data_IF_233970011269
#
_entry.id   IF_233970011269
#
_cell.length_a   1.000
_cell.length_b   1.000
_cell.length_c   1.000
_cell.angle_alpha   90.00
_cell.angle_beta   90.00
_cell.angle_gamma   90.00
#
_symmetry.space_group_name_H-M   'P 1'
#
loop_
_entity.id
_entity.type
_entity.pdbx_description
1 polymer ?
#
# COMPACT_ATOMS: atom_id res chain seq x y z
N UNK A 1 -34.61 -64.38 17.92
CA UNK A 1 -34.98 -63.03 16.91
C UNK A 1 -34.31 -62.06 17.90
N UNK A 2 -33.07 -61.64 17.74
CA UNK A 2 -32.77 -60.55 19.08
C UNK A 2 -32.98 -59.36 17.75
N UNK A 3 -33.18 -58.49 18.18
CA UNK A 3 -33.37 -56.59 18.17
C UNK A 3 -32.49 -56.39 18.61
N UNK A 4 -31.63 -55.58 17.05
CA UNK A 4 -30.52 -54.66 17.34
C UNK A 4 -31.11 -53.13 17.46
N UNK A 5 -31.24 -52.47 18.64
CA UNK A 5 -31.06 -51.08 18.00
C UNK A 5 -30.22 -49.85 17.42
N UNK A 6 -31.47 -49.35 16.47
CA UNK A 6 -30.46 -48.27 15.78
C UNK A 6 -29.91 -47.01 16.46
N UNK A 7 -28.71 -46.66 16.69
CA UNK A 7 -28.53 -45.73 17.53
C UNK A 7 -28.66 -44.85 16.27
N UNK A 8 -29.76 -43.27 16.09
CA UNK A 8 -29.23 -42.88 15.11
C UNK A 8 -28.67 -41.80 16.03
N UNK A 9 -27.06 -41.30 14.96
CA UNK A 9 -26.61 -40.03 15.75
C UNK A 9 -26.75 -38.76 15.19
N UNK A 10 -28.06 -37.58 16.03
CA UNK A 10 -28.35 -36.73 15.40
C UNK A 10 -26.93 -35.79 15.33
N UNK A 11 -26.53 -35.24 14.19
CA UNK A 11 -25.36 -34.46 13.86
C UNK A 11 -26.11 -32.95 14.65
N UNK A 12 -26.21 -32.18 15.41
CA UNK A 12 -26.36 -31.20 15.64
C UNK A 12 -25.02 -30.14 14.76
N UNK A 13 -25.78 -29.65 13.80
CA UNK A 13 -24.77 -28.40 12.74
C UNK A 13 -24.95 -27.28 13.39
N UNK A 14 -23.97 -26.93 14.72
CA UNK A 14 -24.09 -25.78 15.24
C UNK A 14 -23.93 -24.80 14.11
N UNK A 15 -24.93 -24.01 13.39
CA UNK A 15 -24.47 -23.01 12.57
C UNK A 15 -23.97 -21.42 13.75
N UNK A 16 -22.62 -21.66 13.57
CA UNK A 16 -21.70 -20.83 13.83
C UNK A 16 -22.06 -19.10 12.91
N UNK A 17 -23.09 -18.11 13.32
CA UNK A 17 -23.34 -17.28 13.25
C UNK A 17 -22.03 -16.46 12.89
N UNK A 18 -21.59 -16.48 11.94
CA UNK A 18 -20.00 -15.49 11.43
C UNK A 18 -20.67 -14.24 11.65
N UNK A 19 -20.62 -13.91 13.05
CA UNK A 19 -20.13 -12.14 13.39
C UNK A 19 -19.13 -11.67 12.45
N UNK A 20 -19.34 -10.33 12.02
CA UNK A 20 -18.75 -9.89 11.16
C UNK A 20 -17.14 -9.29 11.90
N UNK A 21 -16.35 -10.06 11.11
CA UNK A 21 -15.20 -9.63 11.98
C UNK A 21 -14.56 -8.36 11.57
N UNK A 22 -15.41 -7.23 11.10
CA UNK A 22 -15.04 -5.61 10.89
C UNK A 22 -15.91 -4.99 11.04
N UNK A 23 -15.95 -3.95 11.45
CA UNK A 23 -16.96 -3.01 11.78
C UNK A 23 -16.90 -1.81 11.05
N UNK A 24 -17.07 -1.39 10.01
CA UNK A 24 -16.86 0.30 8.75
C UNK A 24 -14.80 -0.60 8.68
N UNK A 25 -14.54 -1.20 8.11
CA UNK A 25 -13.54 -1.43 7.86
C UNK A 25 -13.00 -0.07 6.85
N UNK A 26 -12.20 0.68 6.76
CA UNK A 26 -11.65 1.68 6.36
C UNK A 26 -10.34 1.72 5.49
N UNK A 27 -9.22 1.74 6.32
CA UNK A 27 -7.95 1.41 5.56
C UNK A 27 -7.41 -0.21 6.12
N UNK A 28 -6.58 -0.52 4.85
CA UNK A 28 -5.97 -1.84 4.95
C UNK A 28 -4.20 -1.39 4.95
N UNK A 29 -3.51 -1.49 5.60
CA UNK A 29 -2.02 -1.88 5.67
C UNK A 29 -1.53 -3.15 5.71
N UNK A 30 -0.72 -3.77 4.94
CA UNK A 30 0.41 -4.52 5.00
C UNK A 30 1.64 -4.57 5.21
N UNK A 31 1.87 -5.46 6.50
CA UNK A 31 2.73 -5.61 7.89
C UNK A 31 3.71 -6.68 7.02
N UNK A 32 5.24 -6.47 6.16
CA UNK A 32 5.88 -7.47 5.30
C UNK A 32 6.52 -8.17 6.09
N UNK A 33 6.43 -7.42 7.46
CA UNK A 33 7.65 -8.38 8.65
C UNK A 33 6.78 -9.20 8.83
N UNK A 34 5.89 -9.00 9.86
CA UNK A 34 4.84 -9.99 10.72
C UNK A 34 3.52 -10.95 9.47
N UNK A 35 3.97 -10.91 7.92
CA UNK A 35 2.99 -11.10 7.06
C UNK A 35 1.87 -11.43 7.35
N UNK A 36 1.06 -10.10 7.71
CA UNK A 36 0.24 -9.88 8.23
C UNK A 36 -1.19 -8.12 7.75
N UNK A 37 -2.20 -8.18 7.80
CA UNK A 37 -2.57 -7.03 7.47
C UNK A 37 -2.97 -6.08 9.12
N UNK A 38 -3.18 -5.05 9.03
CA UNK A 38 -3.44 -4.00 9.76
C UNK A 38 -4.93 -3.54 8.98
N UNK A 39 -5.91 -3.84 10.05
CA UNK A 39 -7.40 -2.32 9.61
C UNK A 39 -7.74 -2.05 10.50
N UNK A 40 -8.01 -0.58 9.49
CA UNK A 40 -8.75 -0.30 10.75
C UNK A 40 -10.58 0.00 10.54
N UNK A 41 -10.58 0.34 12.04
CA UNK A 41 -12.91 0.12 11.56
C UNK A 41 -13.55 1.14 12.72
N UNK A 42 -13.78 1.76 11.21
CA UNK A 42 -14.20 3.81 11.94
C UNK A 42 -16.00 3.18 12.75
N UNK A 43 -16.33 1.77 12.70
CA UNK A 43 -17.68 1.67 13.53
C UNK A 43 -17.44 1.15 14.69
N UNK A 44 -16.18 0.56 15.11
CA UNK A 44 -15.83 0.00 16.07
C UNK A 44 -14.51 1.07 16.54
N UNK A 45 -13.74 2.20 16.41
CA UNK A 45 -12.71 2.40 16.33
C UNK A 45 -11.17 1.86 16.93
N UNK A 46 -11.54 0.34 16.49
CA UNK A 46 -10.29 -0.93 16.43
C UNK A 46 -9.86 -0.87 15.26
N UNK A 47 -8.29 -0.61 15.47
CA UNK A 47 -6.79 -1.38 14.57
C UNK A 47 -7.30 -3.11 15.01
N UNK A 48 -7.35 -3.81 13.81
CA UNK A 48 -7.89 -5.26 13.94
C UNK A 48 -6.62 -5.69 12.89
N UNK A 49 -5.72 -7.17 13.80
CA UNK A 49 -4.57 -7.73 12.52
C UNK A 49 -5.62 -8.97 12.14
N UNK A 50 -5.06 -8.59 10.87
CA UNK A 50 -5.91 -10.39 9.94
C UNK A 50 -4.36 -11.03 9.42
N UNK A 51 -4.27 -12.41 10.67
CA UNK A 51 -3.43 -12.77 9.72
C UNK A 51 -3.70 -13.72 8.04
N UNK A 52 -2.38 -14.42 7.88
CA UNK A 52 -2.81 -15.42 6.57
C UNK A 52 -3.93 -15.94 6.37
N UNK A 53 -3.94 -16.75 7.53
CA UNK A 53 -4.96 -17.78 8.10
C UNK A 53 -6.08 -16.89 7.96
N UNK A 54 -7.01 -15.87 7.65
CA UNK A 54 -8.06 -15.36 7.90
C UNK A 54 -8.23 -15.17 9.42
N UNK A 55 -7.49 -15.36 10.39
CA UNK A 55 -8.00 -14.93 11.87
C UNK A 55 -7.53 -13.66 12.27
N UNK A 56 -8.91 -12.95 12.41
CA UNK A 56 -9.31 -11.82 13.14
C UNK A 56 -8.69 -11.47 14.60
N UNK A 57 -8.24 -10.40 14.95
CA UNK A 57 -7.94 -10.07 16.37
C UNK A 57 -7.49 -8.57 16.41
N UNK A 58 -8.32 -7.85 17.70
CA UNK A 58 -7.83 -6.51 17.97
C UNK A 58 -6.15 -6.28 18.14
N UNK A 59 -5.93 -5.32 17.97
CA UNK A 59 -4.83 -4.12 18.66
C UNK A 59 -4.68 -3.85 18.90
N UNK A 60 -5.43 -2.61 19.20
CA UNK A 60 -5.96 -1.17 19.92
C UNK A 60 -7.29 -0.68 19.76
N UNK A 61 -8.15 -0.29 20.32
CA UNK A 61 -8.94 0.98 20.47
C UNK A 61 -8.64 2.45 20.08
N UNK A 62 -8.85 2.93 19.34
CA UNK A 62 -8.38 4.18 18.55
C UNK A 62 -9.66 5.56 18.84
N UNK A 63 -9.62 6.77 19.51
CA UNK A 63 -10.23 7.50 20.13
C UNK A 63 -10.03 9.00 19.13
N UNK A 64 -10.51 9.87 18.62
CA UNK A 64 -11.49 9.10 17.81
C UNK A 64 -11.01 8.23 16.72
N UNK A 65 -12.01 7.35 16.09
CA UNK A 65 -11.90 6.30 15.13
C UNK A 65 -11.01 6.30 14.32
N UNK A 66 -10.34 5.37 13.85
CA UNK A 66 -9.12 4.94 13.30
C UNK A 66 -9.27 4.99 11.85
N UNK A 67 -9.16 6.11 10.80
CA UNK A 67 -9.22 5.84 9.12
C UNK A 67 -8.12 5.63 8.44
N UNK A 68 -7.35 6.37 7.85
CA UNK A 68 -6.17 6.20 6.65
C UNK A 68 -4.72 5.46 7.82
N UNK A 69 -4.18 4.58 7.99
CA UNK A 69 -3.03 3.43 8.10
C UNK A 69 -2.04 3.75 7.02
N UNK A 70 -0.97 3.65 8.14
CA UNK A 70 0.45 3.86 7.49
C UNK A 70 1.61 3.04 8.51
N UNK A 71 2.69 1.86 7.81
CA UNK A 71 3.50 1.72 8.87
C UNK A 71 4.86 2.08 8.67
N UNK A 72 5.68 2.59 9.96
CA UNK A 72 6.84 2.62 9.78
C UNK A 72 7.77 1.85 11.45
N UNK A 73 8.60 0.89 10.38
CA UNK A 73 9.25 0.57 11.41
C UNK A 73 8.07 -0.46 12.42
N UNK A 74 8.08 -0.35 13.14
CA UNK A 74 7.74 -1.17 14.31
C UNK A 74 5.95 -0.65 14.97
N UNK A 75 5.95 0.17 14.26
CA UNK A 75 4.86 1.38 14.63
C UNK A 75 3.61 1.31 13.39
N UNK A 76 2.36 1.35 13.51
CA UNK A 76 1.25 1.95 12.97
C UNK A 76 0.48 3.31 12.91
N UNK A 77 0.50 4.35 12.04
CA UNK A 77 0.18 5.30 12.59
C UNK A 77 -1.38 5.32 12.10
N UNK A 78 -2.23 5.79 12.47
CA UNK A 78 -3.31 5.83 11.99
C UNK A 78 -4.01 7.65 11.85
N UNK A 79 -4.75 7.99 11.00
CA UNK A 79 -5.35 9.00 11.02
C UNK A 79 -6.39 8.96 12.16
N UNK A 80 -6.49 9.83 13.08
CA UNK A 80 -7.50 10.28 13.81
C UNK A 80 -7.93 11.41 14.48
N UNK A 81 -9.23 11.84 13.65
CA UNK A 81 -10.03 13.21 13.91
C UNK A 81 -8.90 14.08 13.29
N UNK A 82 -8.08 15.28 13.82
CA UNK A 82 -7.46 16.04 13.56
C UNK A 82 -5.80 15.73 14.14
N UNK A 83 -5.71 14.50 13.59
CA UNK A 83 -4.11 14.25 13.90
C UNK A 83 -3.83 13.03 13.95
N UNK A 84 -2.65 12.65 14.21
CA UNK A 84 -1.88 10.95 13.71
C UNK A 84 -1.33 10.57 15.17
N UNK A 85 -1.81 8.96 15.67
CA UNK A 85 -1.67 8.38 16.84
C UNK A 85 -0.97 7.53 15.94
N UNK A 86 0.12 7.31 16.80
CA UNK A 86 0.95 5.65 16.59
C UNK A 86 1.05 4.71 17.64
N UNK A 87 0.60 3.41 17.20
CA UNK A 87 0.84 2.58 17.74
C UNK A 87 1.96 1.28 17.61
N UNK A 88 2.51 0.91 18.73
CA UNK A 88 3.36 -0.38 18.54
C UNK A 88 2.27 -1.42 17.73
N UNK A 89 2.57 -2.09 16.72
CA UNK A 89 2.20 -3.72 15.88
C UNK A 89 2.24 -4.71 17.24
N UNK A 90 3.32 -4.47 18.03
CA UNK A 90 3.29 -5.89 18.29
C UNK A 90 2.54 -5.91 19.98
N UNK A 91 1.93 -4.81 20.45
CA UNK A 91 1.45 -4.92 21.72
C UNK A 91 0.23 -3.49 21.80
N UNK A 92 0.15 -2.99 20.59
CA UNK A 92 -1.25 -1.79 20.58
C UNK A 92 -0.49 -0.27 21.27
N UNK A 93 0.77 -0.43 22.12
CA UNK A 93 1.04 0.83 23.11
C UNK A 93 0.94 1.91 22.28
N UNK A 94 0.31 3.25 22.45
CA UNK A 94 0.41 4.38 21.90
C UNK A 94 1.70 4.95 22.16
N UNK A 95 2.54 5.12 20.54
CA UNK A 95 4.44 5.56 21.26
C UNK A 95 3.99 7.14 20.80
N UNK A 96 3.45 7.20 20.11
CA UNK A 96 2.91 9.06 18.98
C UNK A 96 1.50 8.99 19.11
N UNK A 97 1.44 10.30 19.25
CA UNK A 97 0.31 11.39 19.20
C UNK A 97 0.81 12.62 18.96
N UNK A 98 0.58 13.29 17.76
CA UNK A 98 0.11 14.58 17.09
C UNK A 98 -0.52 14.94 16.51
N UNK A 99 -1.15 15.89 17.09
CA UNK A 99 -2.14 16.90 16.14
C UNK A 99 -1.92 17.93 15.27
N UNK A 100 -2.06 17.91 13.98
CA UNK A 100 -1.80 18.83 13.00
C UNK A 100 -3.06 19.96 13.08
N UNK A 101 -3.67 19.99 14.15
CA UNK A 101 -5.26 21.07 13.76
C UNK A 101 -6.41 20.85 12.84
N UNK A 102 -6.42 19.45 11.97
CA UNK A 102 -6.57 19.44 11.20
C UNK A 102 -8.03 18.99 11.36
N UNK A 103 -8.94 18.98 10.51
CA UNK A 103 -10.63 19.25 10.48
C UNK A 103 -11.47 17.22 10.98
N UNK A 104 -10.80 16.42 9.49
CA UNK A 104 -10.50 15.37 9.28
C UNK A 104 -9.91 14.80 8.12
N UNK A 105 -8.93 14.04 9.07
CA UNK A 105 -7.51 13.56 8.39
C UNK A 105 -8.16 11.77 8.15
N UNK A 106 -8.00 11.92 6.49
CA UNK A 106 -8.16 10.84 6.25
C UNK A 106 -7.46 9.95 5.30
N UNK A 107 -6.34 10.08 4.27
CA UNK A 107 -5.34 9.21 4.31
C UNK A 107 -4.00 9.83 4.58
N UNK A 108 -2.58 8.55 4.61
CA UNK A 108 -1.72 8.87 5.11
C UNK A 108 -0.70 8.22 4.28
N UNK A 109 0.37 8.21 3.66
CA UNK A 109 2.08 7.30 3.24
C UNK A 109 2.74 8.21 4.12
N UNK A 110 4.03 7.49 4.04
CA UNK A 110 5.64 7.81 4.09
C UNK A 110 6.02 7.86 2.99
N UNK A 111 7.55 8.49 2.97
CA UNK A 111 8.44 8.59 2.26
C UNK A 111 9.82 7.63 2.60
N UNK A 112 9.26 6.84 3.75
CA UNK A 112 9.71 6.19 4.86
C UNK A 112 11.30 7.63 5.89
N UNK A 113 10.39 8.89 5.91
CA UNK A 113 11.23 10.00 6.57
C UNK A 113 9.95 10.59 7.50
N UNK A 114 8.90 10.52 6.57
CA UNK A 114 7.85 11.68 6.95
C UNK A 114 7.10 11.05 6.50
N UNK A 115 5.60 11.34 7.59
CA UNK A 115 4.20 11.08 7.02
C UNK A 115 3.58 12.18 6.22
N UNK A 116 2.94 12.55 5.79
CA UNK A 116 2.15 12.71 4.52
C UNK A 116 0.29 12.59 4.75
N UNK A 117 -0.33 13.39 5.24
CA UNK A 117 -2.03 12.82 5.59
C UNK A 117 -2.48 14.08 4.71
N UNK A 118 -3.74 13.99 4.45
CA UNK A 118 -4.84 14.69 3.88
C UNK A 118 -5.79 14.98 4.45
N UNK A 119 -6.10 15.94 4.90
CA UNK A 119 -7.21 16.56 5.69
C UNK A 119 -8.51 16.88 4.59
N UNK A 120 -9.31 15.70 4.49
CA UNK A 120 -10.52 15.73 3.37
C UNK A 120 -11.24 17.07 3.53
N UNK A 121 -11.66 16.95 5.09
CA UNK A 121 -13.05 18.66 4.97
C UNK A 121 -12.39 19.72 4.55
N UNK A 122 -10.96 19.96 5.13
CA UNK A 122 -9.96 21.29 4.92
C UNK A 122 -9.34 21.45 3.66
N UNK A 123 -9.30 20.07 3.25
CA UNK A 123 -8.57 20.28 1.91
C UNK A 123 -7.37 20.42 1.90
N UNK A 124 -6.50 20.26 2.40
CA UNK A 124 -5.25 19.97 2.68
C UNK A 124 -4.44 18.98 2.71
N UNK A 125 -3.17 18.93 2.55
CA UNK A 125 -1.99 18.15 2.84
C UNK A 125 -0.93 18.57 3.82
N UNK A 126 -0.72 18.07 4.97
CA UNK A 126 0.10 18.12 5.90
C UNK A 126 1.43 16.93 5.67
N UNK A 127 2.27 17.24 5.99
CA UNK A 127 4.19 17.10 6.46
C UNK A 127 4.02 16.87 8.02
N UNK A 128 4.47 15.75 8.21
CA UNK A 128 4.88 15.50 9.60
C UNK A 128 5.90 14.57 9.96
N UNK A 129 6.89 15.44 10.87
CA UNK A 129 8.06 14.33 10.83
C UNK A 129 8.28 14.26 12.65
N UNK A 130 7.78 12.61 12.49
CA UNK A 130 7.85 11.96 13.25
C UNK A 130 8.95 11.77 14.81
N UNK A 131 9.86 12.46 14.17
CA UNK A 131 11.10 12.08 14.86
C UNK A 131 11.46 13.61 15.37
N UNK A 132 10.35 14.60 15.43
CA UNK A 132 10.69 16.20 15.52
C UNK A 132 9.29 15.75 16.34
N UNK A 133 8.32 15.96 16.22
CA UNK A 133 7.17 15.53 16.55
C UNK A 133 6.62 17.14 16.52
N UNK A 134 6.48 17.47 14.83
CA UNK A 134 6.77 18.69 14.74
C UNK A 134 5.61 18.29 12.67
N UNK A 135 4.92 19.23 12.44
CA UNK A 135 4.40 19.50 11.38
C UNK A 135 4.05 20.62 10.46
N UNK A 136 4.15 20.22 8.92
CA UNK A 136 3.98 21.79 8.38
C UNK A 136 2.75 21.52 7.72
N UNK A 137 1.62 22.60 7.33
CA UNK A 137 1.08 22.24 5.97
C UNK A 137 1.89 22.19 4.76
N UNK A 138 1.88 21.16 4.29
CA UNK A 138 2.67 20.85 2.82
C UNK A 138 1.93 21.44 1.29
N UNK A 139 0.23 21.51 1.82
CA UNK A 139 -0.40 22.06 0.75
C UNK A 139 -1.94 23.04 1.38
N UNK A 140 -2.04 24.05 1.26
CA UNK A 140 -2.44 25.04 1.78
C UNK A 140 -4.40 24.65 1.44
N UNK A 141 -4.36 24.48 -0.15
CA UNK A 141 -5.64 24.13 -0.62
C UNK A 141 -5.47 23.45 -1.80
N UNK A 142 -5.89 22.16 -1.42
CA UNK A 142 -6.30 21.24 -2.75
C UNK A 142 -7.15 21.64 -3.79
N UNK A 143 -8.38 22.81 -3.47
CA UNK A 143 -9.33 22.72 -4.44
C UNK A 143 -10.19 21.43 -4.49
N UNK A 144 -10.28 20.68 -3.54
CA UNK A 144 -11.43 19.62 -3.49
C UNK A 144 -11.47 19.10 -1.87
N UNK A 145 -12.13 17.73 -1.97
CA UNK A 145 -11.87 16.90 -0.77
C UNK A 145 -10.76 15.95 -0.81
N UNK A 146 -9.51 16.19 -0.78
CA UNK A 146 -8.34 15.02 -0.81
C UNK A 146 -8.82 14.08 0.12
N UNK A 147 -8.47 12.49 0.03
CA UNK A 147 -8.94 11.37 0.41
C UNK A 147 -7.20 10.42 0.11
N UNK A 148 -7.29 9.37 -0.50
CA UNK A 148 -6.46 8.69 -0.46
C UNK A 148 -5.02 9.47 -1.35
N UNK A 149 -3.64 8.59 -0.26
CA UNK A 149 -2.56 9.92 -0.38
C UNK A 149 -1.44 8.17 -0.44
N UNK A 150 -0.66 8.32 -1.80
CA UNK A 150 0.45 7.29 -1.74
C UNK A 150 1.61 8.09 -1.52
N UNK A 151 2.75 7.69 -1.37
CA UNK A 151 4.23 8.15 -1.99
C UNK A 151 4.70 7.34 -3.19
N UNK A 152 4.92 8.04 -4.68
CA UNK A 152 5.58 7.39 -5.76
C UNK A 152 6.36 7.60 -5.76
N UNK A 153 7.87 6.12 -5.12
CA UNK A 153 9.10 6.54 -5.15
C UNK A 153 10.04 6.92 -6.15
N UNK A 154 9.38 6.48 -7.43
CA UNK A 154 9.69 6.40 -8.99
C UNK A 154 9.59 8.03 -9.71
N UNK A 155 8.57 8.68 -9.27
CA UNK A 155 8.38 10.07 -9.93
C UNK A 155 8.72 11.34 -8.85
N UNK A 156 8.64 10.88 -7.09
CA UNK A 156 9.34 11.57 -6.33
C UNK A 156 8.18 12.31 -6.21
N UNK A 157 6.76 11.89 -5.68
CA UNK A 157 5.77 12.52 -5.89
C UNK A 157 4.85 11.93 -4.94
N UNK A 158 4.19 12.76 -4.17
CA UNK A 158 2.45 11.66 -3.61
C UNK A 158 1.30 12.28 -4.83
N UNK A 159 0.98 10.86 -4.75
CA UNK A 159 -0.19 10.99 -5.41
C UNK A 159 -1.20 10.73 -4.87
N UNK A 160 -2.64 11.84 -5.28
CA UNK A 160 -3.40 11.95 -4.36
C UNK A 160 -4.87 12.04 -5.23
N UNK A 161 -5.81 10.84 -4.56
CA UNK A 161 -6.92 10.60 -5.25
C UNK A 161 -8.07 12.40 -3.96
N UNK A 162 -8.80 12.04 -5.11
CA UNK A 162 -10.07 12.61 -4.52
C UNK A 162 -11.74 12.36 -4.44
N UNK A 163 -12.54 12.79 -3.62
CA UNK A 163 -13.94 12.50 -2.81
C UNK A 163 -14.64 13.43 -4.31
N UNK A 164 -15.93 13.17 -4.47
CA UNK A 164 -16.42 13.86 -5.41
C UNK A 164 -17.06 13.14 -7.26
N UNK A 165 -17.69 13.60 -7.91
CA UNK A 165 -17.85 13.08 -9.00
C UNK A 165 -17.13 13.84 -10.01
N UNK A 166 -16.74 12.76 -11.23
CA UNK A 166 -15.46 12.87 -12.07
C UNK A 166 -14.37 13.25 -11.45
N UNK A 167 -14.05 12.55 -10.16
CA UNK A 167 -13.35 12.73 -9.23
C UNK A 167 -11.26 12.73 -10.58
N UNK A 168 -10.70 13.83 -10.18
CA UNK A 168 -9.43 14.09 -10.41
C UNK A 168 -8.34 13.07 -9.61
N UNK A 169 -7.15 12.87 -10.10
CA UNK A 169 -5.79 12.43 -9.79
C UNK A 169 -4.98 13.57 -10.01
N UNK A 170 -4.02 13.84 -8.77
CA UNK A 170 -2.96 14.93 -8.64
C UNK A 170 -1.99 14.68 -8.03
N UNK A 171 -0.97 14.78 -8.76
CA UNK A 171 0.45 14.66 -7.85
C UNK A 171 1.07 15.79 -7.15
N UNK A 172 1.70 15.99 -5.98
CA UNK A 172 2.48 17.28 -5.49
C UNK A 172 3.74 16.70 -4.82
N UNK A 173 4.28 17.83 -5.10
CA UNK A 173 5.75 17.65 -5.26
C UNK A 173 5.79 17.71 -3.23
N UNK A 174 6.57 16.58 -2.74
CA UNK A 174 6.68 16.45 -1.64
C UNK A 174 7.32 17.59 -0.73
N UNK A 175 8.15 18.13 -1.52
CA UNK A 175 8.80 19.46 -0.65
C UNK A 175 8.34 20.95 -0.75
N UNK A 176 7.61 21.05 -1.72
CA UNK A 176 6.74 22.82 -2.16
C UNK A 176 5.65 22.32 -2.24
N UNK A 177 5.14 21.13 -2.35
CA UNK A 177 3.39 20.98 -2.57
C UNK A 177 2.75 21.82 -3.85
N UNK A 178 3.74 21.57 -4.68
CA UNK A 178 3.48 22.19 -6.29
C UNK A 178 2.55 21.12 -6.67
N UNK A 179 1.63 21.61 -7.49
CA UNK A 179 0.03 20.30 -7.84
C UNK A 179 0.69 19.95 -9.28
N UNK A 180 0.85 19.11 -9.67
CA UNK A 180 0.24 18.58 -11.38
C UNK A 180 -1.08 17.58 -11.27
N UNK A 181 -1.76 17.83 -12.24
CA UNK A 181 -2.88 16.98 -12.51
C UNK A 181 -2.39 16.22 -13.65
N UNK A 182 -2.62 14.93 -13.28
CA UNK A 182 -2.50 13.56 -13.77
C UNK A 182 -3.77 12.68 -14.42
N UNK A 183 -4.85 13.22 -14.00
CA UNK A 183 -6.08 12.61 -14.12
C UNK A 183 -7.29 13.84 -14.20
N UNK A 184 -7.43 14.76 -15.26
CA UNK A 184 -8.22 15.61 -14.59
C UNK A 184 -9.90 15.49 -14.60
N UNK A 185 -9.82 14.16 -15.01
CA UNK A 185 -11.91 13.96 -14.32
C UNK A 185 -11.52 12.17 -15.10
N UNK A 186 -11.66 11.27 -14.08
CA UNK A 186 -11.60 9.93 -14.04
C UNK A 186 -12.38 9.26 -14.53
N UNK A 187 -13.93 10.04 -14.89
CA UNK A 187 -15.29 9.34 -14.90
C UNK A 187 -15.74 8.61 -13.53
N UNK A 188 -15.13 8.42 -12.83
CA UNK A 188 -15.10 7.39 -11.41
C UNK A 188 -15.61 8.35 -10.60
N UNK A 189 -16.85 8.20 -9.45
CA UNK A 189 -17.12 9.00 -8.53
C UNK A 189 -16.99 8.54 -7.13
N UNK A 190 -16.13 9.47 -6.45
CA UNK A 190 -15.85 9.12 -4.94
C UNK A 190 -14.92 8.07 -4.36
N UNK A 191 -13.51 8.33 -5.29
CA UNK A 191 -12.41 7.86 -5.21
C UNK A 191 -12.16 8.01 -3.82
N UNK A 192 -11.96 6.31 -3.05
CA UNK A 192 -11.03 6.54 -1.77
C UNK A 192 -9.90 6.30 -1.36
N UNK A 193 -9.39 5.61 -1.94
CA UNK A 193 -8.11 4.80 -1.79
C UNK A 193 -7.44 4.65 -3.23
N UNK A 194 -5.71 4.61 -2.69
CA UNK A 194 -4.81 4.82 -3.89
C UNK A 194 -3.89 3.49 -3.57
N UNK A 195 -3.24 2.76 -3.65
CA UNK A 195 -1.95 2.51 -4.21
C UNK A 195 -1.30 2.01 -5.02
N UNK A 196 0.14 1.59 -5.28
CA UNK A 196 0.95 1.04 -6.34
C UNK A 196 1.21 -0.53 -6.04
N UNK A 197 1.26 -1.07 -7.27
CA UNK A 197 1.36 -2.48 -7.72
C UNK A 197 2.77 -2.86 -7.46
N UNK A 198 3.34 -4.58 -7.66
CA UNK A 198 4.38 -4.48 -8.06
C UNK A 198 5.24 -4.38 -9.45
N UNK A 199 4.36 -3.60 -10.48
CA UNK A 199 4.79 -3.77 -11.81
C UNK A 199 4.78 -1.77 -11.35
N UNK A 200 4.29 -1.10 -10.65
CA UNK A 200 4.62 0.48 -10.93
C UNK A 200 3.05 1.17 -11.09
N UNK A 201 1.74 0.00 -11.29
CA UNK A 201 0.55 0.97 -11.86
C UNK A 201 -0.07 0.94 -10.50
N UNK A 202 -0.50 2.63 -10.83
CA UNK A 202 -1.24 2.90 -9.48
C UNK A 202 -2.64 2.22 -9.52
N UNK A 203 -3.41 1.81 -8.57
CA UNK A 203 -4.73 1.08 -7.99
C UNK A 203 -5.22 1.73 -7.29
N UNK A 204 -6.75 1.93 -7.92
CA UNK A 204 -7.44 3.07 -7.48
C UNK A 204 -8.94 2.69 -6.81
N UNK A 205 -9.26 3.05 -5.49
CA UNK A 205 -10.83 2.34 -5.39
C UNK A 205 -11.60 3.33 -5.59
N UNK A 206 -12.83 3.28 -6.03
CA UNK A 206 -13.92 4.12 -6.22
C UNK A 206 -15.56 3.91 -5.41
N UNK A 207 -16.21 4.60 -5.37
CA UNK A 207 -17.39 4.06 -5.00
C UNK A 207 -18.89 3.80 -5.90
N UNK A 208 -18.20 4.66 -6.62
CA UNK A 208 -19.27 4.38 -7.79
C UNK A 208 -18.86 4.70 -9.09
N UNK A 209 -18.94 3.32 -10.01
CA UNK A 209 -19.25 2.07 -9.66
C UNK A 209 -18.00 1.50 -8.38
N UNK A 210 -18.54 0.58 -7.59
CA UNK A 210 -17.99 0.07 -6.69
C UNK A 210 -16.83 -0.86 -7.67
N UNK A 211 -15.50 -0.19 -7.50
CA UNK A 211 -14.34 -0.75 -8.60
C UNK A 211 -12.88 -0.84 -8.20
N UNK A 212 -11.91 -1.80 -8.57
CA UNK A 212 -10.57 -0.99 -8.51
C UNK A 212 -10.31 -0.88 -9.96
N UNK A 213 -9.65 0.38 -10.30
CA UNK A 213 -9.01 0.54 -11.41
C UNK A 213 -7.98 0.98 -11.72
N UNK A 214 -6.55 0.45 -12.49
CA UNK A 214 -5.29 0.83 -12.54
C UNK A 214 -5.05 1.73 -13.89
N UNK A 215 -4.31 2.74 -13.45
CA UNK A 215 -3.91 3.42 -14.28
C UNK A 215 -2.32 3.16 -13.96
N UNK A 216 -1.53 3.15 -15.94
CA UNK A 216 -0.11 2.97 -16.18
C UNK A 216 0.69 3.91 -14.96
N UNK A 217 1.64 3.76 -14.87
CA UNK A 217 2.88 4.41 -13.50
C UNK A 217 3.12 6.43 -14.89
N UNK A 218 2.59 6.32 -15.72
CA UNK A 218 2.64 7.62 -16.51
C UNK A 218 1.11 8.17 -16.79
N UNK A 219 0.26 7.83 -15.87
CA UNK A 219 -0.84 8.17 -16.09
C UNK A 219 -1.39 8.79 -17.90
N UNK A 220 -0.50 8.24 -19.09
CA UNK A 220 -0.89 8.08 -20.47
C UNK A 220 -1.90 7.50 -21.22
N UNK A 221 -1.75 6.15 -20.63
CA UNK A 221 -2.64 4.91 -21.43
C UNK A 221 -4.31 5.16 -20.65
N UNK A 222 -4.81 3.98 -21.52
CA UNK A 222 -6.55 3.99 -20.78
C UNK A 222 -6.15 3.27 -19.47
N UNK A 223 -7.02 3.29 -18.34
CA UNK A 223 -7.52 3.20 -17.25
C UNK A 223 -8.23 1.75 -17.83
N UNK A 224 -7.91 0.93 -16.70
CA UNK A 224 -8.37 -0.66 -16.94
C UNK A 224 -8.85 -0.87 -15.44
N UNK A 225 -10.33 -1.47 -15.90
CA UNK A 225 -11.15 -1.94 -14.51
C UNK A 225 -10.66 -3.43 -14.35
N UNK A 226 -10.04 -3.63 -12.97
CA UNK A 226 -9.59 -4.92 -12.83
C UNK A 226 -10.41 -5.84 -12.21
N UNK A 227 -12.02 -5.74 -12.57
CA UNK A 227 -12.71 -7.09 -12.63
C UNK A 227 -12.95 -7.24 -11.35
N UNK A 228 -12.49 -6.88 -10.09
CA UNK A 228 -13.05 -7.28 -8.53
C UNK A 228 -14.59 -7.18 -8.34
N UNK A 229 -15.00 -8.59 -8.04
CA UNK A 229 -16.33 -8.63 -7.79
C UNK A 229 -16.31 -8.80 -5.87
N UNK A 230 -17.64 -8.87 -5.68
CA UNK A 230 -18.09 -8.32 -4.14
C UNK A 230 -17.45 -7.38 -3.61
N UNK A 231 -17.01 -6.00 -4.31
CA UNK A 231 -17.20 -4.65 -3.62
C UNK A 231 -18.35 -3.82 -3.36
N UNK A 232 -18.39 -3.47 -1.94
CA UNK A 232 -19.02 -2.73 -1.64
C UNK A 232 -18.53 -1.13 -0.82
N UNK A 233 -18.48 -0.27 -1.67
CA UNK A 233 -17.76 0.95 -0.84
C UNK A 233 -16.25 0.62 -1.08
N UNK A 234 -15.34 0.25 -1.30
CA UNK A 234 -13.90 -0.32 -1.37
C UNK A 234 -13.54 1.04 -0.76
N UNK A 235 -12.59 0.95 0.31
CA UNK A 235 -12.21 2.34 0.91
C UNK A 235 -10.86 2.12 0.52
N UNK A 236 -9.86 2.79 1.80
CA UNK A 236 -8.31 3.01 1.62
C UNK A 236 -7.85 1.41 0.97
N UNK A 237 -6.90 1.23 0.35
CA UNK A 237 -6.00 0.28 -0.35
C UNK A 237 -4.75 0.06 0.03
N UNK A 238 -4.46 -1.16 -0.16
CA UNK A 238 -2.78 -1.20 0.15
C UNK A 238 -2.74 -2.50 -0.86
N UNK A 239 -1.12 -2.45 -0.86
CA UNK A 239 -0.77 -3.42 -1.86
C UNK A 239 0.35 -4.60 -1.29
N UNK A 240 0.04 -5.74 -0.95
CA UNK A 240 1.06 -6.94 -0.39
C UNK A 240 2.05 -7.62 -1.37
N UNK A 241 2.64 -6.78 -0.87
CA UNK A 241 4.33 -7.16 -1.99
C UNK A 241 4.99 -8.44 -2.14
N UNK A 242 4.48 -8.91 -1.11
CA UNK A 242 4.78 -10.46 -0.85
C UNK A 242 4.45 -11.37 -1.53
N UNK A 243 3.04 -11.57 -1.30
CA UNK A 243 2.07 -11.96 -1.91
C UNK A 243 1.14 -12.02 -3.17
N UNK A 244 1.31 -10.60 -4.28
CA UNK A 244 1.12 -9.87 -5.03
C UNK A 244 -0.61 -9.38 -5.03
N UNK A 245 -0.87 -8.73 -4.33
CA UNK A 245 -2.31 -9.02 -4.24
C UNK A 245 -2.44 -7.86 -3.66
N UNK A 246 -3.96 -6.93 -4.38
CA UNK A 246 -4.26 -5.61 -3.67
C UNK A 246 -5.45 -6.15 -2.37
N UNK A 247 -5.37 -5.33 -1.08
CA UNK A 247 -6.05 -5.73 -0.30
C UNK A 247 -7.29 -4.87 -0.09
N UNK A 248 -8.07 -4.91 -0.22
CA UNK A 248 -9.28 -3.72 -0.19
C UNK A 248 -10.28 -4.15 0.60
N UNK A 249 -10.86 -2.82 1.63
CA UNK A 249 -11.28 -2.71 2.77
C UNK A 249 -13.22 -2.37 2.06
N UNK A 250 -13.78 -2.76 2.55
CA UNK A 250 -15.31 -3.08 2.00
C UNK A 250 -16.03 -2.43 3.21
N UNK A 251 -15.99 -0.83 3.24
CA UNK A 251 -16.88 -0.24 4.41
C UNK A 251 -18.46 -0.55 4.02
N UNK A 252 -18.66 -0.66 3.03
CA UNK A 252 -20.36 -0.72 3.07
C UNK A 252 -20.61 -2.13 3.57
N UNK A 253 -19.80 -3.44 3.51
CA UNK A 253 -20.43 -4.91 3.82
C UNK A 253 -19.32 -5.29 4.94
N UNK A 254 -18.61 -4.29 5.36
CA UNK A 254 -17.71 -5.38 6.52
C UNK A 254 -17.02 -5.81 6.24
N UNK A 255 -16.31 -6.09 4.66
CA UNK A 255 -16.06 -6.81 4.40
C UNK A 255 -13.97 -6.66 4.13
N UNK A 256 -13.01 -7.39 3.94
CA UNK A 256 -12.07 -7.31 3.08
C UNK A 256 -11.41 -8.40 2.01
N UNK A 257 -11.37 -7.25 1.11
CA UNK A 257 -11.56 -8.34 0.28
C UNK A 257 -9.60 -8.58 -0.34
N UNK A 258 -9.27 -9.60 -0.96
CA UNK A 258 -7.62 -9.72 -1.62
C UNK A 258 -8.05 -10.03 -2.92
N UNK A 259 -7.41 -9.71 -3.58
CA UNK A 259 -7.51 -9.75 -5.73
C UNK A 259 -5.94 -9.27 -5.64
N UNK A 260 -5.23 -11.00 -5.83
CA UNK A 260 -4.37 -11.38 -6.87
C UNK A 260 -4.15 -10.55 -8.22
N UNK A 261 -3.18 -9.55 -8.08
CA UNK A 261 -2.52 -8.67 -9.01
C UNK A 261 -1.32 -9.92 -10.10
N UNK A 262 -1.39 -9.66 -11.32
CA UNK A 262 -0.47 -10.64 -11.54
C UNK A 262 1.18 -9.62 -11.96
N UNK A 263 1.92 -10.40 -11.42
CA UNK A 263 3.05 -8.67 -10.74
C UNK A 263 4.25 -9.76 -11.90
N UNK A 264 3.52 -10.77 -12.81
CA UNK A 264 4.87 -11.37 -13.65
C UNK A 264 4.20 -9.73 -15.23
N UNK A 265 5.14 -8.96 -15.58
CA UNK A 265 5.10 -8.37 -16.28
C UNK A 265 4.19 -8.86 -17.54
N UNK A 266 3.46 -9.20 -18.34
CA UNK A 266 2.76 -9.14 -19.28
C UNK A 266 3.65 -9.65 -20.51
N UNK A 267 5.06 -9.84 -20.96
CA UNK A 267 5.66 -10.13 -21.95
C UNK A 267 5.24 -11.68 -21.53
N UNK A 268 4.56 -12.24 -22.96
CA UNK A 268 4.55 -13.55 -23.23
C UNK A 268 5.85 -14.60 -22.89
N UNK A 269 5.57 -15.71 -21.94
CA UNK A 269 6.27 -16.52 -21.12
C UNK A 269 8.04 -16.48 -22.53
N UNK A 270 7.58 -16.18 -23.80
CA UNK A 270 8.81 -16.74 -24.42
C UNK A 270 9.36 -15.16 -24.95
N UNK A 271 9.49 -14.25 -23.97
CA UNK A 271 10.14 -13.09 -24.05
C UNK A 271 10.58 -13.14 -22.79
N UNK A 272 10.44 -13.68 -21.64
CA UNK A 272 11.31 -14.05 -20.43
C UNK A 272 12.46 -13.99 -20.89
N UNK A 273 13.64 -13.07 -20.56
CA UNK A 273 14.79 -13.49 -20.27
C UNK A 273 15.19 -13.81 -18.85
N UNK A 274 14.58 -15.06 -19.14
CA UNK A 274 14.80 -16.49 -18.13
C UNK A 274 16.42 -16.23 -17.79
N UNK A 275 17.21 -15.43 -17.96
CA UNK A 275 18.67 -15.52 -18.05
C UNK A 275 19.49 -14.68 -17.41
N UNK A 276 18.91 -13.86 -16.72
CA UNK A 276 19.39 -12.39 -16.04
C UNK A 276 19.46 -12.56 -14.46
N UNK A 277 20.41 -12.61 -13.92
CA UNK A 277 20.59 -12.99 -12.58
C UNK A 277 22.30 -12.07 -11.66
N UNK A 278 21.61 -11.76 -11.01
CA UNK A 278 23.15 -11.09 -9.96
C UNK A 278 24.00 -12.12 -9.84
N UNK A 279 25.46 -12.33 -10.17
CA UNK A 279 26.19 -12.83 -9.82
C UNK A 279 27.55 -12.07 -9.12
N UNK A 280 28.20 -12.56 -7.88
CA UNK A 280 27.75 -13.73 -7.20
C UNK A 280 26.35 -13.03 -6.51
N UNK A 281 25.61 -14.08 -5.91
CA UNK A 281 24.47 -13.65 -4.88
C UNK A 281 24.00 -15.33 -4.09
N UNK A 282 24.42 -14.77 -2.69
CA UNK A 282 24.31 -13.50 -1.92
C UNK A 282 25.87 -12.94 -2.41
N UNK A 283 25.70 -11.92 -1.75
CA UNK A 283 26.71 -11.04 -2.24
C UNK A 283 27.49 -10.23 -1.23
N UNK A 284 28.89 -9.74 -1.14
CA UNK A 284 30.00 -9.07 -0.15
C UNK A 284 29.35 -6.93 -0.41
N UNK A 285 30.64 -6.88 -1.92
CA UNK A 285 31.04 -6.18 -2.24
C UNK A 285 30.63 -5.52 -3.51
N UNK A 286 30.75 -6.13 -4.87
CA UNK A 286 30.52 -6.13 -6.39
C UNK A 286 29.69 -7.23 -6.65
N UNK A 287 28.96 -6.85 -7.49
CA UNK A 287 28.18 -7.96 -8.31
C UNK A 287 28.00 -7.14 -9.90
N UNK A 288 27.50 -8.71 -11.02
CA UNK A 288 27.13 -8.13 -12.04
C UNK A 288 26.00 -8.57 -12.30
N UNK A 289 25.40 -8.22 -13.36
CA UNK A 289 24.30 -9.27 -13.82
C UNK A 289 25.00 -10.01 -15.12
N UNK A 290 24.48 -10.59 -15.41
CA UNK A 290 24.52 -12.39 -16.17
C UNK A 290 23.28 -12.51 -16.83
N UNK A 291 23.11 -12.81 -18.21
CA UNK A 291 24.07 -11.91 -19.19
C UNK A 291 24.35 -10.61 -19.46
N UNK A 292 25.35 -10.49 -19.93
CA UNK A 292 25.59 -8.68 -19.63
C UNK A 292 24.33 -7.57 -20.01
N UNK A 293 24.06 -6.30 -19.93
CA UNK A 293 23.44 -5.64 -20.53
C UNK A 293 23.47 -5.18 -21.74
N UNK A 294 22.61 -5.13 -22.80
CA UNK A 294 23.12 -4.21 -24.09
C UNK A 294 23.60 -3.23 -24.38
N UNK A 295 23.11 -2.40 -23.49
CA UNK A 295 23.13 -1.06 -23.28
C UNK A 295 23.31 -0.18 -21.87
N UNK A 296 23.46 1.34 -21.43
CA UNK A 296 23.30 1.42 -20.37
C UNK A 296 22.21 1.61 -20.11
N UNK A 297 22.26 1.44 -18.68
CA UNK A 297 20.61 0.90 -17.92
C UNK A 297 20.83 1.40 -17.18
N UNK A 298 19.61 2.21 -16.99
CA UNK A 298 19.27 2.78 -15.52
C UNK A 298 18.88 2.16 -14.67
N UNK A 299 19.14 1.85 -13.46
CA UNK A 299 18.97 0.90 -12.21
C UNK A 299 18.54 2.10 -10.66
N UNK A 300 17.57 1.21 -10.03
CA UNK A 300 17.43 1.66 -8.56
C UNK A 300 17.22 0.34 -7.92
N UNK A 301 17.95 0.24 -7.09
CA UNK A 301 17.63 -0.82 -5.71
C UNK A 301 17.12 -0.48 -4.50
N UNK A 302 16.14 -1.42 -3.94
CA UNK A 302 14.86 -0.80 -2.92
C UNK A 302 15.05 -2.50 -2.08
N UNK A 303 15.18 -1.64 -0.35
CA UNK A 303 14.97 -2.89 0.57
C UNK A 303 13.60 -3.25 0.55
N UNK A 304 13.45 -4.31 1.31
CA UNK A 304 12.35 -5.29 1.49
C UNK A 304 11.10 -4.65 1.70
N UNK A 305 11.17 -2.87 2.15
CA UNK A 305 9.90 -2.33 2.76
C UNK A 305 9.87 -1.39 1.08
N UNK A 306 10.01 -1.31 -0.09
CA UNK A 306 10.22 -0.73 -0.91
C UNK A 306 11.15 0.63 -0.82
N UNK A 307 11.51 0.68 0.24
CA UNK A 307 12.63 2.07 0.38
C UNK A 307 14.05 2.38 -0.82
N UNK A 308 14.10 2.96 -1.77
CA UNK A 308 15.05 3.27 -2.44
C UNK A 308 16.17 3.55 -1.54
N UNK A 309 17.39 2.98 -1.49
CA UNK A 309 18.62 2.20 -0.67
C UNK A 309 19.69 2.95 -2.08
N UNK A 310 19.87 2.78 -3.42
CA UNK A 310 20.66 3.12 -4.58
C UNK A 310 20.27 3.49 -5.72
N UNK A 311 20.65 4.27 -6.78
CA UNK A 311 20.55 4.37 -8.07
C UNK A 311 21.07 4.35 -8.87
N UNK A 312 21.06 4.42 -10.12
CA UNK A 312 22.60 4.51 -10.88
C UNK A 312 22.32 3.90 -12.79
N UNK A 313 23.00 4.19 -13.04
CA UNK A 313 23.52 3.75 -14.71
C UNK A 313 24.35 2.63 -14.71
N UNK A 314 24.42 1.53 -15.48
CA UNK A 314 25.21 0.41 -15.63
C UNK A 314 25.58 0.31 -17.00
N UNK A 315 26.81 0.01 -17.23
CA UNK A 315 27.24 -0.16 -18.60
C UNK A 315 27.38 -1.26 -19.08
N UNK A 316 27.67 -1.64 -19.91
CA UNK A 316 28.07 -3.19 -20.49
C UNK A 316 28.72 -3.42 -19.61
N UNK A 317 28.63 -4.74 -19.35
CA UNK A 317 29.47 -5.45 -18.02
C UNK A 317 29.99 -5.07 -16.95
N UNK A 318 29.28 -3.44 -16.40
CA UNK A 318 29.87 -2.90 -15.16
C UNK A 318 29.53 -3.65 -13.68
N UNK A 319 30.47 -3.78 -12.87
CA UNK A 319 30.34 -4.01 -11.73
C UNK A 319 29.16 -2.89 -11.11
N UNK A 320 28.12 -3.80 -10.14
CA UNK A 320 27.47 -2.45 -9.40
C UNK A 320 27.96 -2.60 -7.78
N UNK A 321 28.37 -1.69 -6.88
CA UNK A 321 28.99 -1.59 -6.15
C UNK A 321 27.38 -1.69 -4.58
N UNK A 322 27.95 -2.93 -3.86
CA UNK A 322 26.50 -3.17 -2.78
C UNK A 322 27.62 -2.86 -1.55
N UNK A 323 28.44 -3.00 -1.29
CA UNK A 323 29.43 -2.52 -0.71
C UNK A 323 28.46 -1.59 0.91
N UNK A 324 28.17 -0.39 0.08
CA UNK A 324 27.45 0.53 1.29
C UNK A 324 26.09 0.15 1.74
N UNK A 325 25.59 -1.13 1.52
CA UNK A 325 23.91 -1.92 1.53
C UNK A 325 24.57 -2.70 3.03
N UNK A 326 23.78 -2.23 3.60
CA UNK A 326 23.19 -3.31 5.10
C UNK A 326 23.04 -4.46 4.84
N UNK A 327 23.49 -5.42 5.79
CA UNK A 327 23.06 -7.12 4.91
C UNK A 327 21.18 -7.48 5.21
N UNK A 328 21.12 -7.66 4.26
CA UNK A 328 19.39 -8.06 3.87
C UNK A 328 19.23 -8.56 2.45
N UNK A 329 18.21 -8.63 1.66
CA UNK A 329 18.01 -8.95 1.01
C UNK A 329 17.06 -7.23 0.53
N UNK A 330 17.37 -7.45 -1.08
CA UNK A 330 17.46 -6.36 -1.95
C UNK A 330 16.32 -6.18 -2.86
N UNK A 331 15.99 -5.58 -3.96
CA UNK A 331 15.40 -5.74 -5.15
C UNK A 331 16.43 -4.80 -6.20
N UNK A 332 17.03 -5.33 -6.67
CA UNK A 332 16.92 -4.43 -7.56
C UNK A 332 16.39 -4.04 -9.27
N UNK A 333 15.90 -3.24 -9.75
CA UNK A 333 15.05 -2.98 -10.61
C UNK A 333 15.84 -2.29 -11.82
N UNK A 334 15.85 -2.94 -13.26
CA UNK A 334 16.26 -2.17 -14.25
C UNK A 334 15.08 -1.43 -15.10
N UNK A 335 15.16 0.18 -14.94
CA UNK A 335 14.03 1.30 -14.84
C UNK A 335 13.80 0.86 -16.72
N UNK A 336 14.34 0.79 -17.33
CA UNK A 336 14.42 0.96 -18.65
C UNK A 336 14.05 -0.75 -19.82
N UNK A 337 13.64 -1.92 -18.70
CA UNK A 337 13.36 -2.75 -18.86
C UNK A 337 11.98 -3.02 -17.80
N UNK A 338 11.72 -2.68 -16.72
CA UNK A 338 11.50 -3.07 -15.46
C UNK A 338 11.75 -4.33 -14.97
N UNK A 339 12.65 -5.08 -15.63
CA UNK A 339 13.71 -6.34 -15.13
C UNK A 339 13.74 -6.18 -13.49
N UNK A 340 13.30 -6.78 -12.31
CA UNK A 340 13.55 -7.12 -11.54
C UNK A 340 14.54 -7.91 -10.71
N UNK A 341 15.28 -7.72 -9.76
CA UNK A 341 16.33 -9.05 -9.79
C UNK A 341 17.21 -8.97 -8.00
N UNK A 342 16.43 -10.18 -7.84
CA UNK A 342 16.85 -10.06 -6.09
C UNK A 342 18.33 -10.30 -6.08
N UNK A 343 18.63 -9.35 -4.89
CA UNK A 343 19.90 -9.29 -4.22
C UNK A 343 20.26 -10.02 -2.66
N UNK A 344 20.83 -10.58 -2.67
CA UNK A 344 21.14 -10.85 -1.03
C UNK A 344 22.57 -10.65 -0.57
N UNK A 345 22.64 -9.52 0.62
CA UNK A 345 23.52 -8.89 0.66
C UNK A 345 24.18 -9.72 1.75
N UNK A 346 25.70 -9.77 2.34
CA UNK A 346 26.07 -10.72 3.25
C UNK A 346 26.76 -9.47 4.11
#
# INVERSE_FOLDING_TARGET
>A
MIFRPSLLILSLLAGHALLAQYNGPESVEYDPVGDRYLVSNTGSGAIKVRDQSGTVTDLVTVSPAPYGLEIIGDTVFACSGGGIKGYSITDGTLVFNHSVGGTFLNGITTDGTFLYTTDFSAGRIYKVDVAQDSHTTLVASTGGSPNGIVWDPVGERLVVVFWGSNAAIRAYDRNTGAATTLVAGTGLTNIDGVTIDCLGNFLVASWSPDRITRYDPTFTQPAVDLGVTGLNNPADIDFDTVNGRVCIPNSGNNTVTFFEVNCTTGIPEDLRDKTRSIVPNPARDLVRIEPPLAANTPYVVMDVNGRLVGSGTLSPNALLDVRTLETGTYTVVLTGTGTRLRLVKE
#
